data_IF_850057570203
#
_entry.id   IF_850057570203
#
_cell.length_a   1.000
_cell.length_b   1.000
_cell.length_c   1.000
_cell.angle_alpha   90.00
_cell.angle_beta   90.00
_cell.angle_gamma   90.00
#
_symmetry.space_group_name_H-M   'P 1'
#
loop_
_entity.id
_entity.type
_entity.pdbx_description
1 polymer ?
#
# COMPACT_ATOMS: atom_id res chain seq x y z
N UNK A 1 -4.64 -4.72 -33.19
CA UNK A 1 -4.70 -4.78 -31.32
C UNK A 1 -5.64 -5.37 -30.77
N UNK A 2 -5.28 -6.38 -29.98
CA UNK A 2 -6.12 -6.72 -29.57
C UNK A 2 -6.75 -5.24 -27.55
N UNK A 3 -8.16 -5.42 -27.84
CA UNK A 3 -8.45 -4.48 -26.35
C UNK A 3 -7.68 -5.11 -25.10
N UNK A 4 -7.46 -4.25 -24.64
CA UNK A 4 -6.72 -4.25 -23.39
C UNK A 4 -7.33 -4.94 -22.26
N UNK A 5 -7.34 -6.13 -21.67
CA UNK A 5 -8.15 -6.27 -20.57
C UNK A 5 -8.73 -5.58 -19.99
N UNK A 6 -10.06 -4.88 -19.26
CA UNK A 6 -10.02 -4.15 -18.02
C UNK A 6 -10.42 -4.21 -17.06
N UNK A 7 -9.03 -4.41 -16.37
CA UNK A 7 -8.89 -4.32 -15.06
C UNK A 7 -10.12 -3.81 -14.10
N UNK A 8 -11.27 -4.72 -12.88
CA UNK A 8 -12.17 -3.63 -12.73
C UNK A 8 -11.93 -2.96 -11.52
N UNK A 9 -13.01 -1.77 -10.67
CA UNK A 9 -12.33 -1.42 -9.71
C UNK A 9 -12.13 -2.25 -8.47
N UNK A 10 -10.90 -2.10 -7.60
CA UNK A 10 -10.69 -2.81 -6.35
C UNK A 10 -12.02 -2.67 -5.41
N UNK A 11 -12.92 -3.65 -4.89
CA UNK A 11 -13.43 -3.27 -3.59
C UNK A 11 -12.84 -3.17 -2.63
N UNK A 12 -11.72 -2.23 -2.05
CA UNK A 12 -10.83 -2.00 -1.01
C UNK A 12 -11.84 -2.25 0.25
N UNK A 13 -12.71 -2.00 0.56
CA UNK A 13 -13.75 -1.91 1.70
C UNK A 13 -14.33 -3.37 1.62
N UNK A 14 -15.10 -3.87 0.95
CA UNK A 14 -15.33 -4.82 0.93
C UNK A 14 -14.88 -6.63 1.82
N UNK A 15 -16.08 -7.22 2.57
CA UNK A 15 -15.59 -7.97 3.46
C UNK A 15 -14.57 -7.37 4.72
N UNK A 16 -15.48 -6.54 4.86
CA UNK A 16 -14.60 -5.89 6.64
C UNK A 16 -13.66 -5.28 5.93
N UNK A 17 -12.92 -4.85 4.88
CA UNK A 17 -11.50 -4.19 4.93
C UNK A 17 -10.19 -5.11 4.81
N UNK A 18 -10.61 -6.60 4.30
CA UNK A 18 -9.95 -7.67 4.55
C UNK A 18 -8.50 -7.10 3.31
N UNK A 19 -8.97 -6.89 1.93
CA UNK A 19 -8.02 -6.16 0.88
C UNK A 19 -6.98 -5.39 1.73
N UNK A 20 -7.55 -4.65 2.61
CA UNK A 20 -6.90 -3.77 3.24
C UNK A 20 -5.79 -3.89 4.40
N UNK A 21 -6.84 -4.85 4.96
CA UNK A 21 -5.67 -5.89 6.04
C UNK A 21 -4.66 -6.74 5.53
N UNK A 22 -4.76 -7.55 4.29
CA UNK A 22 -3.61 -8.17 3.59
C UNK A 22 -2.79 -7.44 2.61
N UNK A 23 -2.76 -6.20 2.31
CA UNK A 23 -1.89 -4.81 2.17
C UNK A 23 -1.14 -4.51 3.46
N UNK A 24 -1.32 -3.64 4.18
CA UNK A 24 -1.12 -3.65 5.28
C UNK A 24 -0.19 -4.96 6.13
N UNK A 25 -0.60 -5.83 6.19
CA UNK A 25 0.56 -7.25 6.84
C UNK A 25 1.65 -7.67 5.80
N UNK A 26 1.62 -7.60 4.19
CA UNK A 26 2.52 -7.42 3.10
C UNK A 26 3.48 -6.68 3.30
N UNK A 27 3.04 -5.08 3.64
CA UNK A 27 3.94 -3.97 3.67
C UNK A 27 4.41 -4.05 5.14
N UNK A 28 4.28 -4.81 6.18
CA UNK A 28 4.52 -4.49 7.66
C UNK A 28 5.52 -5.51 7.31
N UNK A 29 5.82 -6.89 6.67
CA UNK A 29 6.70 -7.83 6.13
C UNK A 29 8.09 -6.72 6.43
N UNK A 30 9.15 -7.42 7.08
CA UNK A 30 10.49 -6.52 7.25
C UNK A 30 11.06 -6.43 6.14
N UNK A 31 10.96 -7.29 5.05
CA UNK A 31 12.04 -6.96 3.83
C UNK A 31 10.89 -5.98 2.69
N UNK A 32 9.69 -5.49 2.95
CA UNK A 32 8.80 -5.17 2.01
C UNK A 32 8.97 -3.57 3.00
N UNK A 33 8.56 -3.14 4.30
CA UNK A 33 9.18 -2.21 5.53
C UNK A 33 10.21 -1.47 4.85
N UNK A 34 11.37 -2.23 5.13
CA UNK A 34 12.72 -1.91 4.50
C UNK A 34 13.19 -1.15 3.77
N UNK A 35 12.43 -1.53 2.20
CA UNK A 35 12.37 -0.96 1.13
C UNK A 35 11.34 -0.13 1.14
N UNK A 36 10.39 0.36 1.25
CA UNK A 36 9.30 1.03 0.97
C UNK A 36 9.86 2.07 2.00
N UNK A 37 10.04 2.17 3.83
CA UNK A 37 9.88 2.70 4.43
C UNK A 37 11.57 3.31 5.37
N UNK A 38 12.41 2.37 4.53
CA UNK A 38 13.53 2.56 5.31
C UNK A 38 14.45 3.94 4.88
N UNK A 39 15.10 4.06 5.91
CA UNK A 39 16.02 5.68 6.01
C UNK A 39 17.49 5.25 4.89
N UNK A 40 17.65 4.00 4.42
CA UNK A 40 18.43 4.02 2.81
C UNK A 40 17.87 5.19 1.84
N UNK A 41 18.39 5.84 1.07
CA UNK A 41 17.42 6.50 -0.45
C UNK A 41 17.34 4.78 -1.34
N UNK A 42 16.00 4.37 -0.85
CA UNK A 42 15.65 3.18 -1.90
C UNK A 42 15.36 4.24 -3.42
N UNK A 43 15.70 3.99 -4.45
CA UNK A 43 15.12 4.51 -5.91
C UNK A 43 13.60 4.16 -5.80
N UNK A 44 13.15 4.90 -6.36
CA UNK A 44 11.42 4.78 -6.86
C UNK A 44 11.31 3.79 -7.52
N UNK A 45 12.06 3.36 -8.42
CA UNK A 45 11.73 2.19 -9.18
C UNK A 45 12.45 0.90 -7.98
N UNK A 46 12.82 0.51 -6.80
CA UNK A 46 12.39 -0.57 -6.10
C UNK A 46 11.14 -0.45 -5.00
N UNK A 47 10.74 0.70 -5.24
CA UNK A 47 9.49 0.70 -4.28
C UNK A 47 8.33 0.32 -5.49
N UNK A 48 8.18 0.24 -6.48
CA UNK A 48 7.04 0.25 -7.36
C UNK A 48 7.61 -1.16 -7.48
N UNK A 49 8.54 -2.22 -7.56
CA UNK A 49 8.73 -3.54 -7.73
C UNK A 49 7.82 -3.90 -6.48
N UNK A 50 8.14 -3.30 -5.34
CA UNK A 50 7.86 -4.59 -4.19
C UNK A 50 6.01 -4.11 -4.33
N UNK A 51 5.46 -3.46 -4.51
CA UNK A 51 4.49 -2.77 -4.56
C UNK A 51 3.54 -4.04 -5.94
N UNK A 52 4.38 -4.59 -6.93
CA UNK A 52 3.99 -5.39 -8.00
C UNK A 52 4.29 -6.35 -7.29
N UNK A 53 4.83 -7.19 -6.44
CA UNK A 53 5.22 -8.18 -5.48
C UNK A 53 3.83 -7.98 -4.83
N UNK A 54 3.73 -7.31 -4.21
CA UNK A 54 2.20 -6.91 -3.19
C UNK A 54 1.47 -7.09 -3.70
N UNK A 55 0.87 -6.60 -4.94
CA UNK A 55 0.10 -7.08 -5.98
C UNK A 55 -0.19 -8.34 -6.34
N UNK A 56 1.24 -8.88 -6.92
CA UNK A 56 0.57 -10.75 -7.59
C UNK A 56 0.35 -11.52 -6.36
N UNK A 57 0.75 -11.28 -5.09
CA UNK A 57 0.30 -12.12 -3.77
C UNK A 57 -1.08 -11.60 -3.16
N UNK A 58 -1.62 -10.77 -3.90
CA UNK A 58 -2.79 -10.53 -2.76
C UNK A 58 -4.36 -10.38 -4.20
N UNK A 59 -4.09 -10.11 -5.29
CA UNK A 59 -4.45 -10.16 -6.68
C UNK A 59 -4.07 -10.58 -7.83
N UNK A 60 -3.61 -12.08 -8.04
CA UNK A 60 -3.09 -12.58 -8.52
C UNK A 60 -3.73 -12.94 -10.17
N UNK A 61 -4.72 -12.70 -10.36
CA UNK A 61 -5.58 -12.85 -11.03
C UNK A 61 -5.74 -11.65 -11.97
N UNK A 62 -5.55 -10.56 -11.30
CA UNK A 62 -5.36 -8.98 -12.36
C UNK A 62 -4.31 -8.82 -12.36
N UNK A 63 -3.10 -9.33 -11.81
CA UNK A 63 -2.07 -8.95 -12.18
C UNK A 63 -1.52 -9.37 -13.00
N UNK A 64 -2.05 -10.79 -13.39
CA UNK A 64 -1.51 -11.22 -14.68
C UNK A 64 -2.29 -10.36 -16.48
N UNK A 65 -3.26 -9.99 -15.89
CA UNK A 65 -4.04 -8.57 -16.58
C UNK A 65 -2.45 -7.35 -16.86
N UNK A 66 -2.74 -6.66 -16.14
CA UNK A 66 -1.59 -5.71 -15.92
C UNK A 66 -0.82 -5.26 -14.62
N UNK A 67 -0.16 -5.77 -14.34
CA UNK A 67 1.59 -5.68 -13.59
C UNK A 67 1.42 -3.94 -12.65
N UNK A 68 1.56 -3.57 -13.93
CA UNK A 68 1.93 -2.25 -13.69
C UNK A 68 0.55 -1.18 -13.40
N UNK A 69 -0.42 -1.38 -13.79
CA UNK A 69 -1.52 -0.82 -12.77
C UNK A 69 -2.12 -1.48 -11.72
N UNK A 70 -2.14 -2.73 -11.36
CA UNK A 70 -1.75 -3.56 -10.21
C UNK A 70 -0.94 -2.69 -9.23
N UNK A 71 0.36 -2.89 -9.36
CA UNK A 71 1.41 -2.33 -8.64
C UNK A 71 0.88 -0.94 -8.26
N UNK A 72 0.59 -0.08 -9.32
CA UNK A 72 0.20 1.66 -9.02
C UNK A 72 -1.08 1.36 -8.25
N UNK A 73 -1.94 0.50 -8.44
CA UNK A 73 -3.35 0.38 -7.29
C UNK A 73 -2.90 0.72 -5.83
N UNK A 74 -2.15 -0.43 -5.67
CA UNK A 74 -1.24 -1.32 -4.44
C UNK A 74 -0.69 -0.27 -3.50
N UNK A 75 0.28 0.66 -4.16
CA UNK A 75 0.88 1.84 -4.10
C UNK A 75 0.08 3.39 -3.78
N UNK A 76 -1.11 3.09 -4.08
CA UNK A 76 -1.76 4.31 -4.56
C UNK A 76 -2.46 4.51 -2.68
N UNK A 77 -2.92 2.88 -2.21
CA UNK A 77 -4.16 2.68 -1.46
C UNK A 77 -3.00 2.48 -0.39
N UNK A 78 -1.97 2.14 -0.35
CA UNK A 78 -0.91 2.43 1.02
C UNK A 78 -0.40 3.72 1.36
N UNK A 79 -0.16 4.43 0.10
CA UNK A 79 0.11 6.07 0.21
C UNK A 79 -0.94 6.93 0.98
N UNK A 80 -2.30 6.46 0.62
CA UNK A 80 -3.34 6.79 1.49
C UNK A 80 -3.65 6.88 3.19
N UNK A 81 -3.55 5.06 3.60
CA UNK A 81 -3.56 4.99 4.63
C UNK A 81 -1.64 5.11 5.60
N UNK A 82 -0.79 5.60 4.94
CA UNK A 82 0.22 5.90 5.45
C UNK A 82 -0.06 7.78 5.81
N UNK A 83 -0.14 8.33 5.19
CA UNK A 83 -0.53 9.36 5.31
C UNK A 83 -1.82 9.58 6.72
N UNK A 84 -2.80 8.79 6.64
CA UNK A 84 -3.26 9.14 7.48
C UNK A 84 -3.26 8.60 9.02
N UNK A 85 -2.06 7.41 8.96
CA UNK A 85 -1.67 6.67 10.22
C UNK A 85 -0.40 7.96 11.01
N UNK A 86 0.22 8.56 9.83
CA UNK A 86 1.49 9.95 10.34
C UNK A 86 0.38 11.13 10.76
N UNK A 87 -0.93 11.20 10.15
CA UNK A 87 -1.73 12.33 10.85
C UNK A 87 -2.54 12.34 11.97
N UNK A 88 -2.76 10.81 12.05
CA UNK A 88 -3.48 9.99 13.42
C UNK A 88 -2.00 10.39 14.66
N UNK A 89 -1.12 9.95 14.26
CA UNK A 89 -0.03 9.79 15.45
C UNK A 89 0.07 10.87 15.92
N UNK A 90 0.22 12.11 14.78
CA UNK A 90 0.44 13.69 15.24
C UNK A 90 -0.47 14.23 15.93
N UNK A 91 -1.47 14.16 15.58
CA UNK A 91 -2.51 14.39 16.10
C UNK A 91 -2.94 13.83 17.78
N UNK A 92 -2.33 12.36 18.32
CA UNK A 92 -2.43 11.79 19.42
C UNK A 92 -1.11 12.19 19.73
N UNK A 93 -0.09 12.67 19.32
CA UNK A 93 1.11 13.52 20.09
C UNK A 93 0.55 14.69 20.28
N UNK A 94 0.07 15.23 19.56
CA UNK A 94 -0.44 16.92 20.28
C UNK A 94 -1.13 17.11 21.61
N UNK A 95 -2.01 15.64 21.05
CA UNK A 95 -3.06 15.81 22.98
C UNK A 95 -2.55 15.00 23.73
N UNK A 96 -1.36 14.19 23.61
CA UNK A 96 -0.06 13.89 25.35
C UNK A 96 0.78 15.11 25.29
N UNK A 97 0.84 16.23 24.35
CA UNK A 97 1.60 17.39 24.92
C UNK A 97 0.83 18.39 25.65
N UNK A 98 -1.51 18.25 25.64
CA UNK A 98 -2.41 19.76 26.39
C UNK A 98 -2.50 18.80 27.72
N UNK A 99 -2.37 17.68 28.13
CA UNK A 99 -2.50 16.84 28.96
C UNK A 99 -1.43 16.87 30.18
N UNK A 100 -0.10 17.81 29.88
CA UNK A 100 0.61 17.60 30.58
C UNK A 100 1.67 19.44 31.13
N UNK A 101 0.47 20.27 31.34
CA UNK A 101 0.96 20.95 31.70
C UNK A 101 -0.05 21.68 32.68
#
# INVERSE_FOLDING_TARGET
>A
KAPKPVIPTIDWIGNNNTLIWKLLNEIEKKQNCSVLYGSKKVLRDNKIKVYKCIGEDILPEWYALDPDVIGNRMKNKAEVYTVTMHATKRRLRGYSKLEAG
#
